data_IF_050143100676
#
_entry.id   IF_050143100676
#
_cell.length_a   1.000
_cell.length_b   1.000
_cell.length_c   1.000
_cell.angle_alpha   90.00
_cell.angle_beta   90.00
_cell.angle_gamma   90.00
#
_symmetry.space_group_name_H-M   'P 1'
#
loop_
_entity.id
_entity.type
_entity.pdbx_description
1 polymer ?
#
# COMPACT_ATOMS: atom_id res chain seq x y z
N UNK A 1 8.26 3.80 1.95
CA UNK A 1 8.26 2.64 3.24
C UNK A 1 8.66 1.46 2.96
N UNK A 2 9.07 0.69 2.63
CA UNK A 2 9.98 -0.75 2.75
C UNK A 2 8.69 -1.62 3.55
N UNK A 3 8.60 -2.80 2.74
CA UNK A 3 7.62 -3.62 3.25
C UNK A 3 8.27 -4.91 2.96
N UNK A 4 8.43 -5.15 4.75
CA UNK A 4 9.23 -6.02 5.23
C UNK A 4 8.32 -7.47 4.75
N UNK A 5 6.97 -7.55 5.00
CA UNK A 5 6.43 -8.89 4.77
C UNK A 5 4.76 -8.52 4.36
N UNK A 6 3.96 -9.46 3.93
CA UNK A 6 2.87 -9.00 3.23
C UNK A 6 1.87 -10.30 3.77
N UNK A 7 0.96 -9.84 4.82
CA UNK A 7 0.07 -11.13 5.43
C UNK A 7 -1.11 -11.87 4.89
N UNK A 8 -0.99 -12.92 4.12
CA UNK A 8 -1.75 -13.70 3.29
C UNK A 8 -2.94 -13.22 3.60
N UNK A 9 -3.98 -13.22 2.26
CA UNK A 9 -5.39 -12.63 2.38
C UNK A 9 -5.40 -10.89 2.81
N UNK A 10 -4.56 -10.60 3.13
CA UNK A 10 -4.86 -8.91 3.36
C UNK A 10 -5.17 -8.33 1.84
N UNK A 11 -5.49 -6.80 1.89
CA UNK A 11 -5.45 -5.81 1.00
C UNK A 11 -4.66 -5.87 -0.22
N UNK A 12 -3.04 -5.52 0.69
CA UNK A 12 -1.74 -5.25 0.18
C UNK A 12 -1.89 -6.94 -0.58
N UNK A 13 -1.77 -7.94 -0.31
CA UNK A 13 -1.57 -8.95 -1.07
C UNK A 13 -1.99 -9.29 -2.18
N UNK A 14 -3.55 -8.91 -2.21
CA UNK A 14 -4.69 -8.74 -3.29
C UNK A 14 -4.21 -8.20 -4.62
N UNK A 15 -3.83 -6.53 -3.60
CA UNK A 15 -2.81 -5.75 -4.79
C UNK A 15 -1.72 -5.85 -5.45
N UNK A 16 -1.08 -7.02 -5.41
CA UNK A 16 0.13 -7.18 -5.39
C UNK A 16 1.84 -7.01 -4.89
N UNK A 17 1.03 -6.37 -4.32
CA UNK A 17 2.27 -6.00 -3.01
C UNK A 17 3.22 -7.38 -2.69
N UNK A 18 4.59 -7.36 -2.64
CA UNK A 18 5.19 -7.96 -2.27
C UNK A 18 6.38 -7.72 -0.99
N UNK A 19 6.94 -9.06 -0.12
CA UNK A 19 7.97 -8.35 0.65
C UNK A 19 9.01 -7.89 -0.47
N UNK A 20 9.69 -7.03 0.18
CA UNK A 20 11.05 -6.27 -0.55
C UNK A 20 10.39 -4.93 -1.56
N UNK A 21 8.90 -4.77 -1.76
CA UNK A 21 8.69 -3.79 -2.13
C UNK A 21 8.22 -2.12 -1.63
N UNK A 22 8.78 -1.49 -2.33
CA UNK A 22 9.26 0.02 -1.35
C UNK A 22 7.87 1.12 -1.59
N UNK A 23 7.11 1.26 -0.77
CA UNK A 23 5.70 1.63 -1.27
C UNK A 23 6.61 3.55 -1.02
N UNK A 24 6.00 4.49 -2.08
CA UNK A 24 6.42 5.50 -2.64
C UNK A 24 5.55 6.54 -2.55
N UNK A 25 4.07 5.96 -2.73
CA UNK A 25 3.06 7.05 -2.56
C UNK A 25 1.58 5.77 -2.55
N UNK A 26 0.57 6.68 -1.90
CA UNK A 26 -0.37 5.61 -1.43
C UNK A 26 -2.05 6.89 -1.59
N UNK A 27 -2.86 6.53 -3.06
CA UNK A 27 -3.71 7.56 -2.92
C UNK A 27 -3.59 8.88 -3.44
N UNK A 28 -1.85 9.12 -4.07
CA UNK A 28 -1.68 10.05 -4.36
C UNK A 28 -0.91 11.23 -3.28
N UNK A 29 -0.85 10.23 -2.19
CA UNK A 29 0.03 10.90 -0.87
C UNK A 29 1.76 10.07 -1.08
N UNK A 30 2.46 11.46 -0.84
CA UNK A 30 3.89 10.38 -1.07
C UNK A 30 4.22 9.88 0.32
N UNK A 31 4.28 8.47 0.47
CA UNK A 31 4.77 7.54 1.63
C UNK A 31 6.39 7.89 1.65
N UNK A 32 6.81 8.28 2.72
CA UNK A 32 8.17 8.21 2.96
C UNK A 32 8.68 7.05 4.64
N UNK A 33 7.67 7.17 5.68
CA UNK A 33 7.75 6.38 6.40
C UNK A 33 6.33 5.66 6.78
N UNK A 34 6.23 4.91 7.80
CA UNK A 34 4.96 4.11 8.19
C UNK A 34 4.05 5.35 8.74
N UNK A 35 4.61 6.13 9.49
CA UNK A 35 3.51 7.33 10.25
C UNK A 35 2.87 8.14 8.77
N UNK A 36 3.46 8.30 7.71
CA UNK A 36 2.95 9.01 6.50
C UNK A 36 1.70 7.76 5.88
N UNK A 37 2.05 6.65 6.12
CA UNK A 37 1.28 5.35 5.24
C UNK A 37 -0.32 5.53 6.31
N UNK A 38 0.32 5.41 7.77
CA UNK A 38 -0.97 5.46 8.15
C UNK A 38 -1.72 6.94 8.11
N UNK A 39 -1.32 7.38 8.58
CA UNK A 39 -1.75 9.15 7.87
C UNK A 39 -3.19 8.93 6.61
N UNK A 40 -1.59 8.64 5.77
CA UNK A 40 -3.12 8.16 4.43
C UNK A 40 -3.87 7.01 4.72
N UNK A 41 -4.17 6.21 5.49
CA UNK A 41 -5.15 5.18 5.48
C UNK A 41 -5.85 5.68 6.34
N UNK A 42 -6.04 6.66 7.12
CA UNK A 42 -6.85 7.46 8.11
C UNK A 42 -7.99 8.20 7.58
N UNK A 43 -7.35 8.28 5.93
CA UNK A 43 -8.01 9.41 5.26
C UNK A 43 -9.08 8.82 3.93
N UNK A 44 -9.09 7.15 4.18
CA UNK A 44 -9.99 6.25 4.05
C UNK A 44 -11.02 5.28 4.42
N UNK A 45 -11.86 4.93 3.96
CA UNK A 45 -12.94 4.21 4.11
C UNK A 45 -12.94 2.59 3.50
N UNK A 46 -12.95 1.82 4.47
CA UNK A 46 -13.37 0.23 4.16
C UNK A 46 -14.60 0.49 2.44
N UNK A 47 -13.98 -0.77 1.66
CA UNK A 47 -14.01 -0.39 0.30
C UNK A 47 -13.28 0.39 -0.68
N UNK A 48 -13.01 1.65 -0.37
CA UNK A 48 -12.25 2.24 -1.09
C UNK A 48 -11.07 1.40 -2.04
N UNK A 49 -11.09 2.18 -3.40
CA UNK A 49 -10.06 1.59 -4.39
C UNK A 49 -8.70 2.60 -4.19
N UNK A 50 -7.62 2.45 -3.59
CA UNK A 50 -6.82 3.39 -3.72
C UNK A 50 -5.17 2.86 -4.60
N UNK A 51 -4.83 4.53 -5.58
CA UNK A 51 -3.74 3.16 -5.99
C UNK A 51 -2.21 3.32 -4.83
N UNK A 52 -1.23 2.47 -4.79
CA UNK A 52 -0.28 2.06 -4.30
C UNK A 52 0.47 2.43 -5.14
N UNK A 53 1.89 2.80 -5.78
CA UNK A 53 2.79 3.08 -6.30
C UNK A 53 4.00 2.17 -5.62
N UNK A 54 4.48 1.53 -5.70
CA UNK A 54 5.79 0.61 -5.27
C UNK A 54 6.59 0.82 -6.23
N UNK A 55 8.30 0.20 -5.81
CA UNK A 55 9.41 0.12 -6.16
C UNK A 55 9.62 -1.13 -6.24
N UNK A 56 9.51 -1.67 -7.47
CA UNK A 56 10.27 -2.97 -7.12
C UNK A 56 11.51 -3.53 -8.24
N UNK A 57 12.21 -4.12 -7.52
CA UNK A 57 14.00 -4.41 -8.87
C UNK A 57 14.29 -2.51 -9.29
N UNK A 58 14.11 -1.55 -9.06
CA UNK A 58 14.66 -0.30 -9.37
C UNK A 58 13.24 0.26 -9.95
N UNK A 59 11.95 -0.49 -10.87
CA UNK A 59 11.26 -0.20 -11.53
C UNK A 59 10.03 -0.14 -10.52
N UNK A 60 9.25 1.19 -11.02
CA UNK A 60 8.08 1.84 -10.33
C UNK A 60 6.96 1.07 -10.93
N UNK A 61 6.12 0.84 -9.96
CA UNK A 61 4.96 -0.26 -10.20
C UNK A 61 3.78 0.86 -9.80
N UNK A 62 2.27 0.80 -10.87
CA UNK A 62 1.42 1.30 -9.96
C UNK A 62 0.36 -0.07 -9.28
N UNK A 63 -0.11 0.19 -8.60
CA UNK A 63 -0.90 -1.30 -7.97
C UNK A 63 -2.63 -0.61 -7.34
N UNK A 64 -3.23 -1.47 -7.49
CA UNK A 64 -4.62 -0.93 -6.78
C UNK A 64 -5.19 -1.62 -6.00
N UNK A 65 -5.66 -1.16 -4.78
CA UNK A 65 -6.14 -2.00 -3.22
C UNK A 65 -6.91 -1.35 -3.01
N UNK A 66 -8.33 -2.65 -2.98
CA UNK A 66 -9.65 -2.13 -2.18
C UNK A 66 -9.19 -2.67 -0.73
N UNK A 67 -9.37 -1.33 0.04
CA UNK A 67 -9.89 -1.35 1.43
C UNK A 67 -10.71 -2.44 1.95
N UNK A 68 -9.80 -2.94 3.10
CA UNK A 68 -11.02 -4.10 3.76
C UNK A 68 -11.35 -3.66 5.02
N UNK A 69 -12.82 -3.73 5.87
CA UNK A 69 -12.87 -3.36 7.04
C UNK A 69 -12.40 -4.08 8.03
N UNK A 70 -11.25 -3.84 8.90
CA UNK A 70 -11.25 -5.06 10.47
C UNK A 70 -12.19 -4.44 11.28
N UNK A 71 -12.51 -5.79 11.48
CA UNK A 71 -12.99 -6.46 12.64
C UNK A 71 -12.57 -6.69 14.52
#
# INVERSE_FOLDING_TARGET
MRVGGVRAGSPAEKAGVRQGDVIVAFGGLTVRTLEDFTFALRGRRAGDRVEVTVVRDGAESRLQAVLEERK
#
